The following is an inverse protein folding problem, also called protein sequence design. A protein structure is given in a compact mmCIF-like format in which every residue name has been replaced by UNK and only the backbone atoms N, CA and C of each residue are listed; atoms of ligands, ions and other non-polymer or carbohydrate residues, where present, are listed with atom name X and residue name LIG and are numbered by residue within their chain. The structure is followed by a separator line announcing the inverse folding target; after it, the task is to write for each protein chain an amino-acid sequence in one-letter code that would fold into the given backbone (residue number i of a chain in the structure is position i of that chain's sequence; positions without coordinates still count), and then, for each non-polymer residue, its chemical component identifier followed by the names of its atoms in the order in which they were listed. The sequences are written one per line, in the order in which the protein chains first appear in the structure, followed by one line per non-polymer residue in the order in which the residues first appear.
data_IF_130697993016
#
_entry.id   IF_130697993016
#
_cell.length_a   1.000
_cell.length_b   1.000
_cell.length_c   1.000
_cell.angle_alpha   90.00
_cell.angle_beta   90.00
_cell.angle_gamma   90.00
#
_symmetry.space_group_name_H-M   'P 1'
#
loop_
_entity.id
_entity.type
_entity.pdbx_description
1 polymer ?
#
# COMPACT_ATOMS: atom_id res chain seq x y z
N UNK A 1 8.42 15.34 18.62
CA UNK A 1 7.71 13.95 17.24
C UNK A 1 7.06 13.33 18.65
N UNK A 2 5.56 13.04 18.45
CA UNK A 2 4.87 12.52 19.02
C UNK A 2 4.85 11.01 18.91
N UNK A 3 5.00 10.28 19.17
CA UNK A 3 5.13 8.48 19.43
C UNK A 3 4.24 8.23 18.34
N UNK A 4 4.68 7.28 17.30
CA UNK A 4 4.27 6.52 16.40
C UNK A 4 3.01 5.87 16.91
N UNK A 5 2.11 5.43 16.35
CA UNK A 5 1.00 4.08 16.50
C UNK A 5 1.16 3.54 15.59
N UNK A 6 1.69 1.74 15.66
CA UNK A 6 1.33 1.02 14.79
C UNK A 6 0.06 0.41 14.16
N UNK A 7 -1.25 0.97 15.01
CA UNK A 7 -2.58 1.05 14.15
C UNK A 7 -2.52 2.05 13.11
N UNK A 8 -2.50 3.36 13.58
CA UNK A 8 -2.14 4.46 12.56
C UNK A 8 -1.82 3.95 11.54
N UNK A 9 -0.26 3.53 11.47
CA UNK A 9 0.34 2.82 10.36
C UNK A 9 -0.41 1.75 9.74
N UNK A 10 -0.85 0.38 10.63
CA UNK A 10 -1.45 -0.17 9.19
C UNK A 10 -3.11 0.09 9.17
N UNK A 11 -3.56 1.15 9.28
CA UNK A 11 -4.59 1.81 8.53
C UNK A 11 -4.51 2.37 7.26
N UNK A 12 -2.96 2.71 6.80
CA UNK A 12 -2.57 3.25 5.78
C UNK A 12 -2.83 2.81 4.69
N UNK A 13 -2.51 1.23 4.77
CA UNK A 13 -2.62 -0.10 4.01
C UNK A 13 -4.21 -0.17 3.47
N UNK A 14 -5.28 0.32 4.22
CA UNK A 14 -6.88 0.27 3.95
C UNK A 14 -7.05 1.86 3.63
N UNK A 15 -6.88 3.15 4.47
CA UNK A 15 -7.17 4.55 3.92
C UNK A 15 -5.67 4.82 3.90
N UNK A 16 -5.03 5.08 2.96
CA UNK A 16 -3.76 5.52 2.84
C UNK A 16 -3.52 7.26 3.60
N UNK A 17 -4.57 7.82 4.01
CA UNK A 17 -4.06 9.35 4.45
C UNK A 17 -4.33 9.64 5.95
N UNK A 18 -4.95 8.67 6.64
CA UNK A 18 -5.06 8.30 7.83
C UNK A 18 -3.99 8.79 8.78
N UNK A 19 -2.98 8.10 8.62
CA UNK A 19 -1.33 8.76 9.26
C UNK A 19 -1.19 9.93 9.05
N UNK A 20 -1.20 10.43 7.91
CA UNK A 20 -1.25 12.26 7.77
C UNK A 20 -2.15 13.10 8.01
N UNK A 21 -3.48 12.86 8.52
CA UNK A 21 -4.03 13.17 9.58
C UNK A 21 -3.99 13.46 11.01
N UNK A 22 -2.84 12.52 11.14
CA UNK A 22 -2.78 12.68 12.62
C UNK A 22 -1.37 13.50 13.42
N UNK A 23 -0.50 13.46 12.37
CA UNK A 23 1.21 14.01 12.40
C UNK A 23 1.51 13.82 10.92
N UNK A 24 1.05 14.54 9.87
CA UNK A 24 1.77 14.94 8.58
C UNK A 24 3.12 15.34 8.42
N UNK A 25 3.92 15.30 9.07
CA UNK A 25 5.34 15.73 9.17
C UNK A 25 6.09 14.40 9.65
N UNK A 26 5.28 13.42 10.26
CA UNK A 26 6.38 12.31 11.05
C UNK A 26 6.51 11.01 9.94
N UNK A 27 8.35 11.31 9.24
CA UNK A 27 8.78 9.96 8.71
C UNK A 27 8.31 9.07 8.39
N UNK A 28 7.64 8.45 9.83
CA UNK A 28 7.35 6.82 9.82
C UNK A 28 5.60 7.09 9.39
N UNK A 29 5.14 8.21 9.31
CA UNK A 29 3.49 7.77 9.23
C UNK A 29 3.69 8.25 7.53
N UNK A 30 4.54 9.00 7.05
CA UNK A 30 5.01 9.29 5.72
C UNK A 30 5.19 7.99 5.05
N UNK A 31 6.10 7.22 5.57
CA UNK A 31 6.49 5.95 4.83
C UNK A 31 5.49 5.34 4.79
N UNK A 32 4.79 4.63 5.95
CA UNK A 32 3.35 3.55 5.56
C UNK A 32 2.36 4.19 4.57
N UNK A 33 2.29 5.79 4.71
CA UNK A 33 1.17 6.27 3.90
C UNK A 33 1.54 6.21 2.33
N UNK A 34 2.86 6.30 2.35
CA UNK A 34 3.23 6.38 0.50
C UNK A 34 3.59 4.18 0.24
N UNK A 35 3.71 3.66 0.83
CA UNK A 35 3.64 2.55 0.73
C UNK A 35 2.08 2.12 0.75
N UNK A 36 1.14 2.36 1.35
CA UNK A 36 -0.55 2.21 0.94
C UNK A 36 -1.03 2.87 -0.18
N UNK A 37 -0.19 4.10 -0.61
CA UNK A 37 -0.89 5.36 -1.67
C UNK A 37 -0.54 4.16 -2.77
N UNK A 38 1.09 4.07 -3.04
CA UNK A 38 1.60 2.49 -4.11
C UNK A 38 0.64 1.75 -4.17
N UNK A 39 0.61 1.25 -3.27
CA UNK A 39 -0.46 0.07 -3.36
C UNK A 39 -1.90 -0.28 -4.08
N UNK A 40 -2.53 1.01 -3.36
CA UNK A 40 -3.82 1.42 -4.05
C UNK A 40 -3.70 1.84 -5.77
N UNK A 41 -2.34 2.56 -6.16
CA UNK A 41 -2.36 3.07 -7.27
C UNK A 41 -2.59 1.47 -8.39
N UNK A 42 -1.45 0.76 -8.23
CA UNK A 42 -1.28 -0.49 -8.33
C UNK A 42 -2.31 -1.48 -8.34
N UNK A 43 -2.98 -1.46 -7.41
CA UNK A 43 -4.21 -2.59 -7.67
C UNK A 43 -5.33 -1.66 -8.53
N UNK A 44 -5.18 -0.81 -8.28
CA UNK A 44 -6.38 0.35 -9.65
C UNK A 44 -6.39 -0.08 -10.70
N UNK A 45 -4.64 -0.11 -10.95
CA UNK A 45 -3.74 -0.23 -12.57
C UNK A 45 -4.35 -2.11 -12.87
N UNK A 46 -4.38 -2.93 -12.15
CA UNK A 46 -4.60 -4.46 -12.03
C UNK A 46 -6.09 -4.27 -12.41
N UNK A 47 -7.01 -3.85 -11.68
CA UNK A 47 -8.09 -3.63 -11.98
C UNK A 47 -8.50 -3.30 -13.03
N UNK A 48 -8.05 -2.10 -13.56
CA UNK A 48 -8.71 -1.37 -14.70
C UNK A 48 -7.93 -2.14 -16.02
N UNK A 49 -6.66 -2.96 -16.06
CA UNK A 49 -5.96 -3.25 -17.14
C UNK A 49 -6.70 -4.95 -17.53
N UNK A 50 -7.27 -5.36 -16.17
CA UNK A 50 -7.43 -6.55 -16.15
C UNK A 50 -9.42 -6.51 -16.83
N UNK A 51 -9.78 -5.59 -16.69
CA UNK A 51 -11.08 -5.54 -17.15
C UNK A 51 -11.28 -5.33 -17.99
N UNK A 52 -10.37 -4.40 -19.09
CA UNK A 52 -10.17 -4.46 -20.82
C UNK A 52 -9.74 -5.25 -21.17
N UNK A 53 -9.15 -6.37 -20.57
CA UNK A 53 -8.61 -7.09 -21.60
C UNK A 53 -9.61 -8.71 -21.36
N UNK A 54 -10.13 -8.98 -22.69
CA UNK A 54 -11.16 -10.04 -22.94
C UNK A 54 -10.33 -11.70 -22.14
N UNK A 55 -11.04 -12.10 -21.46
CA UNK A 55 -10.23 -13.86 -21.18
C UNK A 55 -9.04 -13.55 -20.44
N UNK A 56 -7.88 -13.28 -20.99
CA UNK A 56 -6.82 -13.02 -20.07
C UNK A 56 -6.53 -12.32 -19.52
N UNK A 57 -7.37 -10.52 -19.58
CA UNK A 57 -7.83 -9.89 -18.27
C UNK A 57 -8.51 -10.57 -16.96
N UNK A 58 -9.68 -11.22 -17.44
CA UNK A 58 -10.63 -11.68 -16.82
C UNK A 58 -10.15 -12.89 -16.02
N UNK A 59 -9.41 -14.06 -16.43
CA UNK A 59 -8.32 -15.55 -15.87
C UNK A 59 -7.05 -15.80 -15.32
N UNK A 60 -6.56 -14.30 -15.95
CA UNK A 60 -4.89 -14.63 -15.65
C UNK A 60 -4.55 -13.03 -14.69
N UNK A 61 -5.17 -11.88 -15.13
CA UNK A 61 -4.50 -10.39 -14.40
C UNK A 61 -5.21 -10.29 -13.20
N UNK A 62 -6.41 -10.66 -13.48
CA UNK A 62 -7.42 -9.76 -12.54
C UNK A 62 -6.79 -11.13 -11.14
N UNK A 63 -7.09 -12.26 -11.22
CA UNK A 63 -6.44 -13.20 -10.40
C UNK A 63 -5.03 -13.08 -9.46
N UNK A 64 -4.12 -13.32 -10.87
CA UNK A 64 -2.77 -13.51 -10.55
C UNK A 64 -2.90 -11.62 -9.54
N UNK A 65 -2.69 -10.95 -10.56
CA UNK A 65 -2.88 -9.80 -9.93
C UNK A 65 -3.34 -9.08 -8.65
N UNK A 66 -4.47 -10.06 -8.70
CA UNK A 66 -5.26 -9.04 -7.23
C UNK A 66 -4.61 -9.90 -5.98
N UNK A 67 -4.05 -11.34 -6.46
CA UNK A 67 -3.66 -12.27 -5.09
C UNK A 67 -1.88 -11.12 -5.10
N UNK A 68 -1.42 -11.02 -5.68
CA UNK A 68 -0.54 -10.46 -5.98
C UNK A 68 -0.55 -9.11 -5.08
N UNK A 69 -1.14 -8.41 -5.10
CA UNK A 69 -1.60 -6.88 -4.23
C UNK A 69 -1.87 -7.22 -3.38
N UNK A 70 -2.93 -8.35 -2.95
CA UNK A 70 -3.13 -8.81 -1.53
C UNK A 70 -1.77 -9.52 -0.62
N UNK A 71 -1.26 -9.83 -0.88
CA UNK A 71 0.61 -10.24 -0.53
C UNK A 71 1.01 -9.29 -0.22
N UNK A 72 0.84 -8.03 -0.95
CA UNK A 72 2.13 -6.80 -0.73
C UNK A 72 1.02 -6.32 0.66
N UNK A 73 -0.33 -6.41 0.50
CA UNK A 73 -0.82 -5.70 1.08
C UNK A 73 -0.76 -5.85 2.84
N UNK A 74 -1.17 -7.33 2.80
CA UNK A 74 -0.18 -8.40 4.12
C UNK A 74 0.71 -8.09 5.04
N UNK A 75 1.89 -7.71 3.94
CA UNK A 75 3.18 -7.79 3.87
C UNK A 75 3.24 -6.11 4.59
N UNK A 76 2.96 -5.29 4.01
CA UNK A 76 2.47 -4.04 4.47
C UNK A 76 2.14 -3.67 6.01
N UNK A 77 0.80 -4.55 6.59
CA UNK A 77 0.24 -4.58 7.72
C UNK A 77 1.25 -4.76 8.51
N UNK A 78 1.97 -5.86 8.03
CA UNK A 78 2.46 -7.08 9.12
C UNK A 78 4.03 -6.36 9.41
N UNK A 79 4.62 -5.37 8.21
CA UNK A 79 5.72 -4.07 9.11
C UNK A 79 4.84 -3.10 9.70
N UNK A 80 3.71 -2.64 8.96
CA UNK A 80 3.29 -1.69 9.80
C UNK A 80 3.38 -1.87 11.87
N UNK A 81 2.82 -3.23 11.64
CA UNK A 81 2.51 -3.67 12.95
C UNK A 81 3.43 -3.98 13.56
N UNK A 82 4.79 -4.18 13.35
CA UNK A 82 6.05 -4.88 13.59
C UNK A 82 6.95 -3.18 13.74
N UNK A 83 6.59 -2.24 13.73
CA UNK A 83 6.94 -0.62 13.51
C UNK A 83 8.41 -0.62 12.70
N UNK A 84 8.75 -1.58 11.50
CA UNK A 84 9.15 -1.72 10.39
C UNK A 84 8.67 -1.06 9.28
N UNK A 85 10.13 -0.10 8.73
CA UNK A 85 9.90 0.89 7.53
C UNK A 85 10.21 -0.13 6.42
N UNK A 86 9.78 -1.07 6.37
CA UNK A 86 10.42 -2.20 4.94
C UNK A 86 9.81 -1.65 3.94
N UNK A 87 10.69 -1.50 3.00
CA UNK A 87 9.71 -1.41 1.47
C UNK A 87 9.30 -2.37 1.00
N UNK A 88 7.57 -2.44 0.48
CA UNK A 88 6.88 -3.61 -0.31
C UNK A 88 7.89 -3.93 -1.73
N UNK A 89 8.47 -5.56 -2.04
CA UNK A 89 8.33 -5.37 -3.43
C UNK A 89 8.03 -4.62 -4.65
N UNK A 90 8.77 -4.20 -5.35
CA UNK A 90 8.29 -3.83 -6.43
C UNK A 90 8.41 -2.25 -6.50
N UNK A 91 7.36 -2.06 -5.75
CA UNK A 91 6.38 -0.61 -5.54
C UNK A 91 6.99 0.29 -4.44
N UNK A 92 7.72 -0.26 -3.46
CA UNK A 92 7.74 0.59 -2.14
C UNK A 92 9.11 1.88 -2.23
N UNK A 93 10.00 1.86 -3.46
CA UNK A 93 10.77 2.74 -3.89
C UNK A 93 10.04 4.07 -4.09
N UNK A 94 9.27 4.15 -4.60
CA UNK A 94 8.23 5.41 -4.54
C UNK A 94 7.95 6.19 -3.44
N UNK A 95 8.06 7.24 -3.37
CA UNK A 95 7.57 8.18 -2.68
C UNK A 95 7.06 9.85 -3.23
N UNK A 96 5.54 9.66 -3.33
CA UNK A 96 4.55 10.51 -3.63
C UNK A 96 4.43 11.69 -2.98
N UNK A 97 4.72 11.49 -1.33
CA UNK A 97 4.25 12.56 -0.56
C UNK A 97 5.64 12.44 0.18
N UNK A 98 6.10 14.00 0.00
CA UNK A 98 6.93 14.45 0.58
C UNK A 98 7.29 15.05 2.12
#
# INVERSE_FOLDING_TARGET
MKETNKWINALAYIVFFIPLLVDGENEEYKFHTNQGLSLLILTVLVSIVGSFVPVIGWFLILPIGGLFCFVLFIMGVINAINEKMKELPIIGKYRLIK
#
